data_IF_873062875491
#
_entry.id   IF_873062875491
#
_cell.length_a   1.000
_cell.length_b   1.000
_cell.length_c   1.000
_cell.angle_alpha   90.00
_cell.angle_beta   90.00
_cell.angle_gamma   90.00
#
_symmetry.space_group_name_H-M   'P 1'
#
loop_
_entity.id
_entity.type
_entity.pdbx_description
1 polymer ?
#
# COMPACT_ATOMS: atom_id res chain seq x y z
N UNK A 1 1.75 6.82 8.29
CA UNK A 1 0.16 6.33 7.96
C UNK A 1 -0.40 7.40 6.92
N UNK A 2 -0.39 8.42 6.48
CA UNK A 2 -1.20 9.81 5.36
C UNK A 2 -1.77 8.84 4.46
N UNK A 3 -1.21 7.33 3.59
CA UNK A 3 -1.60 7.21 2.76
C UNK A 3 -3.44 5.98 2.70
N UNK A 4 -2.84 5.46 3.55
CA UNK A 4 -4.45 4.80 4.65
C UNK A 4 -5.64 5.62 4.84
N UNK A 5 -4.90 6.67 5.51
CA UNK A 5 -5.98 7.82 5.63
C UNK A 5 -6.85 8.36 4.47
N UNK A 6 -6.35 8.13 3.35
CA UNK A 6 -7.12 8.78 1.92
C UNK A 6 -8.54 7.68 1.99
N UNK A 7 -8.11 6.62 2.64
CA UNK A 7 -8.85 5.66 2.47
C UNK A 7 -9.53 5.49 3.40
N UNK A 8 -9.17 5.66 4.60
CA UNK A 8 -9.97 5.13 6.53
C UNK A 8 -9.47 6.45 7.30
N UNK A 9 -10.11 7.11 6.75
CA UNK A 9 -10.05 8.58 7.61
C UNK A 9 -9.71 8.62 9.45
N UNK A 10 -9.34 9.45 10.44
CA UNK A 10 -9.25 9.33 11.37
C UNK A 10 -10.45 8.74 12.56
N UNK A 11 -9.84 8.05 12.99
CA UNK A 11 -11.60 7.79 14.09
C UNK A 11 -12.24 6.30 13.07
N UNK A 12 -11.65 6.00 12.41
CA UNK A 12 -12.22 4.34 11.90
C UNK A 12 -11.29 3.19 12.73
N UNK A 13 -12.63 3.12 13.16
CA UNK A 13 -12.18 1.17 13.21
C UNK A 13 -11.74 0.24 12.35
N UNK A 14 -10.74 -0.48 12.65
CA UNK A 14 -10.28 -1.22 11.67
C UNK A 14 -10.54 -2.76 11.88
N UNK A 15 -11.47 -2.59 13.21
CA UNK A 15 -11.99 -3.86 13.02
C UNK A 15 -13.26 -4.14 12.54
N UNK A 16 -13.94 -2.90 12.14
CA UNK A 16 -15.13 -3.49 11.16
C UNK A 16 -14.54 -3.34 9.52
N UNK A 17 -13.48 -3.06 9.20
CA UNK A 17 -13.06 -3.45 7.97
C UNK A 17 -12.66 -4.72 7.73
N UNK A 18 -13.57 -5.33 6.35
CA UNK A 18 -12.99 -6.92 6.46
C UNK A 18 -11.55 -6.59 5.84
N UNK A 19 -11.16 -8.05 5.99
CA UNK A 19 -10.02 -8.63 5.18
C UNK A 19 -9.74 -8.38 3.80
N UNK A 20 -11.14 -8.83 3.09
CA UNK A 20 -11.12 -8.26 1.26
C UNK A 20 -10.97 -6.47 1.21
N UNK A 21 -11.60 -5.63 1.96
CA UNK A 21 -11.20 -4.36 2.10
C UNK A 21 -9.71 -4.12 2.27
N UNK A 22 -9.38 -4.75 3.32
CA UNK A 22 -7.68 -4.79 3.53
C UNK A 22 -7.29 -4.83 2.83
N UNK A 23 -7.32 -6.04 2.19
CA UNK A 23 -6.25 -7.01 0.84
C UNK A 23 -6.72 -5.85 -0.55
N UNK A 24 -7.71 -5.40 -0.90
CA UNK A 24 -7.95 -4.83 -1.73
C UNK A 24 -6.92 -3.02 -1.33
N UNK A 25 -6.71 -2.43 -0.50
CA UNK A 25 -6.20 -1.18 -0.07
C UNK A 25 -4.90 -1.92 -0.43
N UNK A 26 -4.36 -2.97 0.26
CA UNK A 26 -3.08 -3.66 0.34
C UNK A 26 -2.20 -3.66 -1.50
N UNK A 27 -3.02 -4.09 -2.05
CA UNK A 27 -2.64 -4.13 -3.55
C UNK A 27 -2.55 -3.06 -4.16
N UNK A 28 -3.73 -1.82 -3.92
CA UNK A 28 -3.77 -0.65 -4.32
C UNK A 28 -2.48 0.30 -4.07
N UNK A 29 -2.65 0.22 -2.51
CA UNK A 29 -1.07 0.77 -2.20
C UNK A 29 0.08 0.64 -2.80
N UNK A 30 0.29 -1.10 -2.82
CA UNK A 30 1.85 -1.81 -3.22
C UNK A 30 2.00 -1.64 -4.58
N UNK A 31 0.58 -1.73 -5.54
CA UNK A 31 1.02 -1.56 -7.07
C UNK A 31 0.97 -0.05 -7.49
N UNK A 32 0.80 0.63 -7.28
CA UNK A 32 0.52 1.79 -7.31
C UNK A 32 2.40 2.72 -7.56
N UNK A 33 2.76 3.23 -8.65
CA UNK A 33 3.43 3.62 -8.70
C UNK A 33 3.80 5.12 -8.17
N UNK A 34 5.28 5.13 -7.25
CA UNK A 34 5.42 6.20 -6.37
C UNK A 34 6.16 7.73 -7.14
N UNK A 35 6.13 8.78 -7.30
CA UNK A 35 7.04 9.56 -7.45
C UNK A 35 7.88 9.45 -6.91
N UNK A 36 8.49 9.51 -5.26
CA UNK A 36 9.29 9.12 -4.34
C UNK A 36 9.80 7.83 -4.58
N UNK A 37 9.68 7.14 -4.90
CA UNK A 37 10.37 5.77 -5.95
C UNK A 37 10.65 5.58 -7.01
N UNK A 38 10.45 6.98 -7.79
CA UNK A 38 11.26 7.15 -9.22
C UNK A 38 9.91 6.51 -10.15
N UNK A 39 8.45 7.00 -9.77
CA UNK A 39 7.46 6.32 -10.07
C UNK A 39 7.08 4.76 -10.60
N UNK A 40 8.04 3.80 -9.46
CA UNK A 40 8.09 2.20 -9.53
C UNK A 40 6.98 2.18 -8.11
N UNK A 41 6.71 1.15 -8.50
CA UNK A 41 5.51 0.71 -7.12
C UNK A 41 6.33 0.28 -6.02
N UNK A 42 5.74 0.11 -4.68
CA UNK A 42 6.33 -0.61 -3.70
C UNK A 42 7.07 -1.77 -4.13
N UNK A 43 5.93 -2.83 -4.51
CA UNK A 43 6.24 -4.16 -4.66
C UNK A 43 7.50 -4.17 -5.61
N UNK A 44 7.58 -3.65 -6.96
CA UNK A 44 9.16 -3.27 -7.72
C UNK A 44 9.72 -3.20 -7.47
N UNK A 45 10.01 -1.71 -6.23
CA UNK A 45 11.17 -1.77 -5.44
C UNK A 45 11.37 -2.93 -4.41
N UNK A 46 10.63 -3.45 -3.92
CA UNK A 46 10.96 -4.59 -2.70
C UNK A 46 11.02 -5.62 -3.55
N UNK A 47 10.66 -5.85 -4.20
CA UNK A 47 11.20 -7.41 -5.33
C UNK A 47 12.67 -7.26 -5.92
N UNK A 48 13.04 -6.12 -6.85
CA UNK A 48 14.15 -5.81 -6.55
C UNK A 48 15.46 -5.86 -5.68
N UNK A 49 15.21 -5.41 -4.52
CA UNK A 49 15.52 -5.39 -3.10
C UNK A 49 16.07 -7.11 -2.78
N UNK A 50 14.73 -7.93 -2.76
CA UNK A 50 14.90 -8.72 -2.67
C UNK A 50 15.80 -9.76 -3.48
N UNK A 51 15.98 -9.52 -4.73
CA UNK A 51 16.78 -10.34 -5.86
C UNK A 51 18.13 -9.70 -6.17
N UNK A 52 18.63 -8.52 -5.39
CA UNK A 52 19.71 -8.23 -5.16
C UNK A 52 20.48 -9.18 -4.91
N UNK A 53 21.58 -9.42 -5.57
CA UNK A 53 22.69 -10.58 -4.84
C UNK A 53 23.56 -10.05 -3.57
#
# INVERSE_FOLDING_TARGET
>A
NGLIRRFYPKGTDFNSVTDNEIAELEHILNTRGRKSLGYFSPNEVFLAHLMAP
#
